data_IF_751980079828
#
_entry.id   IF_751980079828
#
_cell.length_a   1.000
_cell.length_b   1.000
_cell.length_c   1.000
_cell.angle_alpha   90.00
_cell.angle_beta   90.00
_cell.angle_gamma   90.00
#
_symmetry.space_group_name_H-M   'P 1'
#
loop_
_entity.id
_entity.type
_entity.pdbx_description
1 polymer ?
#
# COMPACT_ATOMS: atom_id res chain seq x y z
N UNK A 1 17.68 -27.31 10.08
CA UNK A 1 16.51 -26.83 10.09
C UNK A 1 15.58 -26.54 8.53
N UNK A 2 15.07 -28.19 7.91
CA UNK A 2 14.57 -28.03 6.75
C UNK A 2 13.74 -27.01 6.55
N UNK A 3 13.33 -26.41 5.46
CA UNK A 3 12.10 -25.03 4.74
C UNK A 3 11.10 -25.92 4.10
N UNK A 4 10.52 -26.11 4.53
CA UNK A 4 9.47 -27.08 3.26
C UNK A 4 8.20 -25.84 3.00
N UNK A 5 8.12 -25.52 1.34
CA UNK A 5 7.01 -24.82 0.80
C UNK A 5 6.05 -25.42 0.44
N UNK A 6 4.63 -24.81 1.33
CA UNK A 6 3.22 -25.78 1.49
C UNK A 6 2.44 -24.65 0.52
N UNK A 7 1.33 -24.98 -0.29
CA UNK A 7 0.29 -24.75 -0.87
C UNK A 7 -0.77 -25.09 -0.11
N UNK A 8 -1.72 -24.10 0.13
CA UNK A 8 -2.61 -24.13 1.04
C UNK A 8 -3.69 -24.46 -0.51
N UNK A 9 -4.46 -25.40 -0.43
CA UNK A 9 -6.10 -25.80 -1.37
C UNK A 9 -6.82 -25.43 -0.93
N UNK A 10 -6.88 -25.59 0.44
CA UNK A 10 -8.06 -25.04 1.18
C UNK A 10 -8.41 -24.76 2.16
N UNK A 11 -9.58 -23.77 2.81
CA UNK A 11 -9.12 -22.50 3.74
C UNK A 11 -9.29 -23.77 5.19
N UNK A 12 -10.01 -24.61 5.55
CA UNK A 12 -9.54 -25.61 6.66
C UNK A 12 -8.36 -25.64 7.02
N UNK A 13 -7.52 -26.12 6.27
CA UNK A 13 -5.34 -26.05 6.19
C UNK A 13 -5.58 -25.15 7.41
N UNK A 14 -5.95 -23.48 6.80
CA UNK A 14 -5.40 -21.77 7.91
C UNK A 14 -5.58 -22.62 9.01
N UNK A 15 -6.62 -22.87 9.94
CA UNK A 15 -6.71 -22.96 11.56
C UNK A 15 -5.68 -23.73 11.80
N UNK A 16 -5.80 -25.44 11.00
CA UNK A 16 -4.48 -26.35 11.58
C UNK A 16 -3.18 -25.52 11.40
N UNK A 17 -3.07 -24.57 10.57
CA UNK A 17 -1.88 -24.30 10.48
C UNK A 17 -1.29 -22.87 11.53
N UNK A 18 -2.48 -22.54 12.23
CA UNK A 18 -2.69 -21.79 13.59
C UNK A 18 -2.54 -22.48 14.66
N UNK A 19 -2.93 -23.58 14.51
CA UNK A 19 -2.88 -24.29 15.97
C UNK A 19 -1.44 -25.10 15.85
N UNK A 20 -0.97 -25.39 14.86
CA UNK A 20 0.25 -25.51 14.38
C UNK A 20 1.81 -24.63 15.42
N UNK A 21 1.35 -23.84 15.01
CA UNK A 21 2.22 -22.33 14.86
C UNK A 21 2.25 -22.30 16.64
N UNK A 22 0.69 -22.07 17.25
CA UNK A 22 0.63 -22.18 18.68
C UNK A 22 1.14 -22.74 19.55
N UNK A 23 1.11 -24.07 18.96
CA UNK A 23 2.23 -25.47 19.81
C UNK A 23 3.24 -25.09 19.60
N UNK A 24 4.17 -24.34 18.67
CA UNK A 24 5.85 -24.02 17.92
C UNK A 24 6.11 -24.85 17.42
N UNK A 25 5.46 -25.53 16.90
CA UNK A 25 5.67 -27.06 16.04
C UNK A 25 6.38 -26.05 14.57
N UNK A 26 6.24 -24.72 14.54
CA UNK A 26 6.18 -24.53 12.97
C UNK A 26 6.82 -22.86 12.96
N UNK A 27 7.30 -22.54 12.33
CA UNK A 27 7.13 -20.68 11.87
C UNK A 27 6.40 -20.61 10.83
N UNK A 28 5.87 -19.61 10.44
CA UNK A 28 5.12 -19.18 9.34
C UNK A 28 5.80 -17.81 9.27
N UNK A 29 6.19 -17.39 7.86
CA UNK A 29 6.19 -16.59 7.17
C UNK A 29 5.13 -15.75 6.43
N UNK A 30 4.66 -15.62 7.26
CA UNK A 30 3.41 -14.83 6.18
C UNK A 30 3.60 -13.51 5.44
N UNK A 31 4.21 -13.76 4.12
CA UNK A 31 4.82 -12.93 3.40
C UNK A 31 2.92 -11.83 2.80
N UNK A 32 2.86 -11.18 3.71
CA UNK A 32 2.01 -9.47 3.09
C UNK A 32 2.24 -9.32 2.11
N UNK A 33 1.47 -9.55 1.06
CA UNK A 33 1.54 -8.86 -0.34
C UNK A 33 1.07 -7.25 -0.26
N UNK A 34 2.20 -6.47 -0.72
CA UNK A 34 1.97 -5.40 -0.85
C UNK A 34 0.68 -4.62 -1.21
N UNK A 35 -0.14 -4.38 0.38
CA UNK A 35 -1.45 -3.13 0.21
C UNK A 35 -1.10 -2.22 -1.22
N UNK A 36 -2.28 -2.06 -1.59
CA UNK A 36 -2.18 -1.14 -2.71
C UNK A 36 -2.43 0.21 -1.50
N UNK A 37 -1.30 1.36 -2.35
CA UNK A 37 -1.56 2.79 -1.79
C UNK A 37 -3.53 3.26 -1.38
N UNK A 38 -3.62 3.51 -0.56
CA UNK A 38 -5.07 4.03 -0.49
C UNK A 38 -5.11 5.09 -1.07
N UNK A 39 -6.06 5.53 -2.34
CA UNK A 39 -6.07 6.46 -2.88
C UNK A 39 -7.00 7.72 -1.93
N UNK A 40 -6.40 8.45 -1.97
CA UNK A 40 -7.11 9.96 -1.20
C UNK A 40 -8.06 10.45 -2.39
N UNK A 41 -9.40 10.67 -2.25
CA UNK A 41 -9.55 11.37 -3.05
C UNK A 41 -9.76 12.90 -2.97
N UNK A 42 -9.68 14.24 -4.07
CA UNK A 42 -9.30 15.14 -3.97
C UNK A 42 -7.96 15.26 -3.74
N UNK A 43 -7.28 14.79 -4.41
CA UNK A 43 -5.80 15.21 -4.93
C UNK A 43 -5.92 15.04 -6.38
N UNK A 44 -5.18 16.31 -6.94
CA UNK A 44 -4.92 16.44 -8.23
C UNK A 44 -3.46 16.03 -8.88
N UNK A 45 -2.88 15.20 -7.96
CA UNK A 45 -1.48 14.67 -8.07
C UNK A 45 -1.61 13.62 -9.65
N UNK A 46 -0.73 13.99 -10.52
CA UNK A 46 -0.47 13.52 -11.46
C UNK A 46 -1.88 14.13 -12.11
N UNK A 47 -2.79 14.94 -12.19
CA UNK A 47 -3.77 14.90 -13.25
C UNK A 47 -3.13 16.11 -13.82
N UNK A 48 -2.95 17.15 -12.93
CA UNK A 48 -2.02 18.58 -13.66
C UNK A 48 -0.75 17.85 -14.14
N UNK A 49 -0.75 17.68 -15.39
CA UNK A 49 0.35 17.55 -16.50
C UNK A 49 1.23 18.86 -16.99
N UNK A 50 0.36 20.04 -17.09
CA UNK A 50 1.24 20.79 -17.60
C UNK A 50 0.58 21.90 -17.25
N UNK A 51 1.44 22.36 -15.74
CA UNK A 51 1.29 23.68 -15.29
C UNK A 51 2.31 25.25 -16.02
N UNK A 52 1.69 26.13 -15.65
CA UNK A 52 2.58 27.18 -16.88
C UNK A 52 3.63 27.40 -15.68
N UNK A 53 4.67 27.51 -16.60
CA UNK A 53 6.36 28.07 -15.85
C UNK A 53 6.22 29.25 -14.71
N UNK A 54 5.32 29.89 -14.53
CA UNK A 54 5.34 31.09 -13.74
C UNK A 54 4.09 31.13 -12.74
N UNK A 55 3.68 29.78 -12.71
CA UNK A 55 2.83 29.62 -11.43
C UNK A 55 3.42 29.48 -10.09
N UNK A 56 4.40 29.94 -10.11
CA UNK A 56 4.79 30.27 -8.65
C UNK A 56 5.58 31.76 -8.42
N UNK A 57 4.69 32.36 -9.90
CA UNK A 57 5.80 34.03 -10.21
C UNK A 57 4.93 34.71 -8.77
N UNK A 58 5.34 36.11 -7.96
CA UNK A 58 4.47 36.49 -7.49
C UNK A 58 3.47 37.35 -7.97
N UNK A 59 2.53 37.59 -7.18
CA UNK A 59 0.74 37.52 -7.40
C UNK A 59 0.68 39.21 -7.55
N UNK A 60 1.55 40.04 -8.03
CA UNK A 60 2.10 41.49 -8.30
C UNK A 60 0.55 41.87 -8.92
N UNK A 61 0.43 41.47 -10.06
CA UNK A 61 -0.60 41.74 -10.81
C UNK A 61 -1.97 41.43 -10.15
N UNK A 62 -1.89 40.64 -9.34
CA UNK A 62 -3.36 40.33 -8.79
C UNK A 62 -3.80 41.22 -7.64
N UNK A 63 -2.67 42.00 -7.38
CA UNK A 63 -2.89 43.05 -6.19
C UNK A 63 -4.30 44.39 -6.49
N UNK A 64 -4.08 44.62 -7.52
CA UNK A 64 -4.90 45.58 -8.58
C UNK A 64 -6.45 44.92 -8.22
N UNK A 65 -6.86 44.09 -8.02
CA UNK A 65 -7.98 43.24 -7.92
C UNK A 65 -8.48 42.56 -6.73
N UNK A 66 -7.40 42.64 -5.58
CA UNK A 66 -8.07 42.22 -4.11
C UNK A 66 -8.00 43.40 -3.02
#
# INVERSE_FOLDING_TARGET
METVSIKILEPKIKRLLDDLESLKLIELEKSEGKKPPKRRFGSMKGLVVNIADDFDAPLEDLKEYM
#
